data_IF_192284075944
#
_entry.id   IF_192284075944
#
_cell.length_a   1.000
_cell.length_b   1.000
_cell.length_c   1.000
_cell.angle_alpha   90.00
_cell.angle_beta   90.00
_cell.angle_gamma   90.00
#
_symmetry.space_group_name_H-M   'P 1'
#
loop_
_entity.id
_entity.type
_entity.pdbx_description
1 polymer ?
#
# COMPACT_ATOMS: atom_id res chain seq x y z
N UNK A 1 3.74 16.63 44.07
CA UNK A 1 3.82 16.78 42.66
C UNK A 1 4.05 15.05 42.38
N UNK A 2 2.85 14.36 41.61
CA UNK A 2 2.95 13.39 41.51
C UNK A 2 3.40 13.23 39.84
N UNK A 3 4.16 12.57 39.38
CA UNK A 3 4.05 12.79 37.80
C UNK A 3 4.78 11.13 37.41
N UNK A 4 3.97 10.57 38.28
CA UNK A 4 4.24 8.69 37.94
C UNK A 4 3.03 8.34 37.55
N UNK A 5 2.23 8.31 36.31
CA UNK A 5 0.76 7.61 36.06
C UNK A 5 1.56 6.47 35.05
N UNK A 6 1.01 5.16 34.85
CA UNK A 6 2.15 4.36 34.20
C UNK A 6 1.61 4.93 33.04
N UNK A 7 2.67 4.39 31.84
CA UNK A 7 2.82 4.98 30.20
C UNK A 7 1.51 3.35 29.85
N UNK A 8 0.58 3.73 29.37
CA UNK A 8 -0.33 3.00 28.73
C UNK A 8 0.68 1.99 27.54
N UNK A 9 0.23 0.80 27.79
CA UNK A 9 1.11 -0.28 26.88
C UNK A 9 0.72 0.50 25.36
N UNK A 10 -0.15 1.27 24.88
CA UNK A 10 -0.40 1.49 23.74
C UNK A 10 0.53 2.32 23.05
N UNK A 11 0.80 3.44 24.06
CA UNK A 11 1.60 4.90 24.43
C UNK A 11 3.54 3.80 24.34
N UNK A 12 3.90 2.60 25.34
CA UNK A 12 4.98 1.68 24.94
C UNK A 12 4.92 1.42 23.46
N UNK A 13 3.67 0.43 22.68
CA UNK A 13 3.73 0.40 20.88
C UNK A 13 4.17 1.37 20.39
N UNK A 14 3.51 2.85 20.53
CA UNK A 14 3.57 3.78 19.20
C UNK A 14 5.38 4.40 19.90
N UNK A 15 5.68 4.30 20.93
CA UNK A 15 7.49 4.82 21.31
C UNK A 15 8.51 3.93 20.43
N UNK A 16 7.47 2.20 20.15
CA UNK A 16 8.58 1.47 19.47
C UNK A 16 8.47 1.29 18.21
N UNK A 17 7.24 1.84 17.75
CA UNK A 17 6.68 2.07 16.33
C UNK A 17 7.86 3.14 15.80
N UNK A 18 8.02 4.14 16.69
CA UNK A 18 8.43 5.09 15.92
C UNK A 18 9.85 5.22 15.98
N UNK A 19 10.40 3.92 16.50
CA UNK A 19 12.21 3.59 16.09
C UNK A 19 12.70 2.53 15.25
N UNK A 20 11.21 1.63 14.64
CA UNK A 20 11.53 0.89 13.67
C UNK A 20 12.21 1.32 12.32
N UNK A 21 13.32 0.59 11.61
CA UNK A 21 13.91 0.89 10.36
C UNK A 21 12.79 0.91 9.45
N UNK A 22 12.76 1.33 8.31
CA UNK A 22 11.44 1.22 7.04
C UNK A 22 11.50 -0.63 6.50
N UNK A 23 12.05 -1.32 7.08
CA UNK A 23 12.02 -2.66 6.88
C UNK A 23 10.91 -3.15 8.08
N UNK A 24 11.56 -3.14 8.86
CA UNK A 24 10.77 -3.81 10.39
C UNK A 24 9.69 -2.82 10.67
N UNK A 25 8.97 -1.95 9.87
CA UNK A 25 8.03 -1.31 9.99
C UNK A 25 7.46 -1.93 9.13
N UNK A 26 7.47 -2.03 7.77
CA UNK A 26 6.88 -2.94 6.63
C UNK A 26 6.69 -4.33 7.08
N UNK A 27 7.18 -4.94 7.95
CA UNK A 27 7.33 -6.71 8.32
C UNK A 27 6.12 -6.35 9.46
N UNK A 28 6.27 -5.31 10.55
CA UNK A 28 5.55 -5.05 11.49
C UNK A 28 3.56 -5.06 10.55
N UNK A 29 4.19 -4.25 9.57
CA UNK A 29 2.47 -3.78 9.06
C UNK A 29 2.50 -5.37 8.56
N UNK A 30 2.93 -6.01 7.90
CA UNK A 30 2.12 -7.44 7.11
C UNK A 30 1.75 -8.35 8.46
N UNK A 31 2.15 -8.12 9.75
CA UNK A 31 1.91 -8.88 10.84
C UNK A 31 0.11 -8.28 11.26
N UNK A 32 0.23 -7.22 11.26
CA UNK A 32 -0.58 -6.45 11.98
C UNK A 32 -1.82 -6.66 11.09
N UNK A 33 -1.92 -6.32 9.73
CA UNK A 33 -2.73 -6.25 9.15
C UNK A 33 -2.81 -7.76 7.57
N UNK A 34 -2.80 -8.68 7.92
CA UNK A 34 -2.49 -10.33 7.35
C UNK A 34 -3.53 -9.44 6.32
N UNK A 35 -2.84 -10.06 4.93
CA UNK A 35 -3.78 -9.54 4.01
C UNK A 35 -5.09 -10.21 3.79
N UNK A 36 -5.86 -9.78 5.01
CA UNK A 36 -7.08 -10.10 4.60
C UNK A 36 -8.12 -9.48 3.19
N UNK A 37 -8.27 -9.74 2.30
CA UNK A 37 -9.18 -9.13 1.45
C UNK A 37 -9.83 -8.13 2.18
N UNK A 38 -9.95 -6.85 2.38
CA UNK A 38 -10.92 -6.14 2.87
C UNK A 38 -11.58 -5.60 2.02
N UNK A 39 -12.98 -5.10 2.01
CA UNK A 39 -13.96 -4.57 1.65
C UNK A 39 -13.82 -4.37 0.12
N UNK A 40 -12.80 -3.21 0.11
CA UNK A 40 -11.98 -3.11 -0.89
C UNK A 40 -11.72 -3.89 -1.74
N UNK A 41 -10.90 -4.30 -1.48
CA UNK A 41 -10.09 -5.46 -2.16
C UNK A 41 -11.44 -6.68 -2.73
N UNK A 42 -12.09 -6.81 -1.55
CA UNK A 42 -13.31 -7.48 -2.15
C UNK A 42 -14.30 -7.53 -3.69
N UNK A 43 -14.74 -5.89 -3.29
CA UNK A 43 -15.65 -5.19 -4.37
C UNK A 43 -14.85 -5.46 -5.50
N UNK A 44 -13.38 -4.68 -5.63
CA UNK A 44 -12.52 -4.49 -6.48
C UNK A 44 -12.42 -6.08 -7.30
N UNK A 45 -12.12 -7.35 -6.81
CA UNK A 45 -12.32 -8.32 -7.50
C UNK A 45 -13.43 -8.71 -7.92
N UNK A 46 -14.33 -8.40 -7.34
CA UNK A 46 -16.15 -8.61 -8.16
C UNK A 46 -16.08 -7.61 -9.49
N UNK A 47 -15.33 -6.21 -9.21
CA UNK A 47 -15.80 -5.57 -10.69
C UNK A 47 -14.94 -5.67 -12.04
N UNK A 48 -13.85 -6.38 -11.37
CA UNK A 48 -12.79 -6.84 -12.10
C UNK A 48 -13.39 -7.88 -13.21
N UNK A 49 -13.90 -9.18 -12.10
CA UNK A 49 -14.45 -10.32 -13.00
C UNK A 49 -15.69 -10.04 -13.53
N UNK A 50 -16.57 -8.99 -13.30
CA UNK A 50 -17.82 -8.78 -13.79
C UNK A 50 -17.71 -7.78 -15.38
N UNK A 51 -16.30 -7.40 -15.80
CA UNK A 51 -16.39 -6.91 -16.86
C UNK A 51 -16.33 -5.40 -16.55
N UNK A 52 -16.95 -5.14 -15.27
CA UNK A 52 -17.17 -3.74 -15.16
C UNK A 52 -15.69 -2.67 -15.44
N UNK A 53 -14.51 -3.08 -15.36
CA UNK A 53 -13.03 -2.26 -15.51
C UNK A 53 -12.34 -2.72 -16.96
N UNK A 54 -13.12 -3.19 -17.93
CA UNK A 54 -12.78 -3.55 -19.30
C UNK A 54 -11.97 -2.38 -20.36
N UNK A 55 -13.09 -1.32 -19.37
CA UNK A 55 -12.52 -0.14 -20.26
C UNK A 55 -11.24 0.26 -19.79
N UNK A 56 -10.71 0.15 -18.86
CA UNK A 56 -9.42 0.57 -18.41
C UNK A 56 -8.25 -0.03 -19.11
N UNK A 57 -8.34 -1.48 -19.36
CA UNK A 57 -7.36 -2.56 -19.99
C UNK A 57 -7.84 -1.47 -21.62
N UNK A 58 -8.71 -1.48 -22.48
CA UNK A 58 -8.73 -0.97 -23.59
C UNK A 58 -8.13 0.54 -23.37
N UNK A 59 -8.53 1.44 -22.69
CA UNK A 59 -7.64 2.95 -22.55
C UNK A 59 -6.59 2.80 -22.43
N UNK A 60 -5.78 1.29 -21.50
CA UNK A 60 -4.45 0.89 -21.41
C UNK A 60 -3.60 0.90 -23.07
N UNK A 61 -4.30 0.00 -23.37
CA UNK A 61 -3.89 -0.66 -24.53
C UNK A 61 -3.98 0.52 -25.72
N UNK A 62 -5.03 1.65 -25.36
CA UNK A 62 -4.79 2.34 -26.74
C UNK A 62 -3.75 3.63 -26.38
N UNK A 63 -3.72 3.67 -25.14
CA UNK A 63 -2.29 4.71 -24.76
C UNK A 63 -0.93 3.95 -24.78
N UNK A 64 -0.71 2.88 -24.78
CA UNK A 64 0.49 1.91 -25.46
C UNK A 64 0.73 2.09 -27.01
N UNK A 65 -0.36 1.71 -27.50
CA UNK A 65 -0.37 1.41 -29.01
C UNK A 65 -0.11 3.48 -29.60
N UNK A 66 -0.50 4.35 -29.11
CA UNK A 66 -0.28 6.11 -29.08
C UNK A 66 1.08 6.59 -28.46
N UNK A 67 1.73 5.41 -27.62
CA UNK A 67 3.14 6.09 -27.49
C UNK A 67 3.06 7.15 -26.16
N UNK A 68 1.68 7.03 -25.28
CA UNK A 68 1.61 7.78 -24.47
C UNK A 68 2.16 7.62 -23.17
N UNK A 69 2.44 5.94 -22.89
CA UNK A 69 3.34 5.48 -22.09
C UNK A 69 5.03 5.34 -22.21
N UNK A 70 5.47 5.40 -21.19
CA UNK A 70 6.55 5.48 -21.04
C UNK A 70 7.35 3.68 -20.40
N UNK A 71 8.20 2.98 -20.66
CA UNK A 71 8.98 1.99 -19.56
C UNK A 71 9.19 2.48 -18.15
N UNK A 72 8.90 1.68 -16.86
CA UNK A 72 9.04 1.76 -15.80
C UNK A 72 10.63 2.21 -15.28
N UNK A 73 11.57 1.09 -15.72
CA UNK A 73 12.66 0.80 -15.93
C UNK A 73 13.30 2.82 -16.01
N UNK A 74 12.65 3.44 -17.27
CA UNK A 74 13.67 4.62 -17.32
C UNK A 74 13.04 5.60 -16.52
N UNK A 75 11.87 5.61 -16.07
CA UNK A 75 11.48 6.51 -14.86
C UNK A 75 13.05 6.09 -13.69
N UNK A 76 13.00 5.02 -13.58
CA UNK A 76 13.54 4.68 -11.98
C UNK A 76 15.05 5.16 -12.49
N UNK A 77 15.34 4.71 -13.75
CA UNK A 77 16.83 5.33 -14.42
C UNK A 77 17.37 6.66 -13.88
N UNK A 78 15.91 7.64 -14.26
CA UNK A 78 16.15 8.76 -13.86
C UNK A 78 15.78 9.39 -12.47
N UNK A 79 15.98 8.75 -11.33
CA UNK A 79 15.55 8.81 -10.12
C UNK A 79 17.29 8.95 -9.42
N UNK A 80 18.24 8.22 -10.15
CA UNK A 80 19.49 8.15 -9.54
C UNK A 80 20.74 9.18 -10.04
#
# INVERSE_FOLDING_TARGET
MRDDLPVSRVAEIKEAIARLSPQEYCELLAELFPHADDEWDKQMKADFASGKMDWLTKETDAAIREGKTIPLEKILAEEE
#
